data_IF_080314596629
#
_entry.id   IF_080314596629
#
_cell.length_a   1.000
_cell.length_b   1.000
_cell.length_c   1.000
_cell.angle_alpha   90.00
_cell.angle_beta   90.00
_cell.angle_gamma   90.00
#
_symmetry.space_group_name_H-M   'P 1'
#
loop_
_entity.id
_entity.type
_entity.pdbx_description
1 polymer ?
#
# COMPACT_ATOMS: atom_id res chain seq x y z
N UNK A 1 -26.76 74.36 -0.34
CA UNK A 1 -27.39 73.10 -0.97
C UNK A 1 -27.40 71.80 -0.18
N UNK A 2 -28.86 71.22 -0.16
CA UNK A 2 -28.77 69.92 0.84
C UNK A 2 -27.53 68.98 -0.42
N UNK A 3 -26.90 67.79 0.21
CA UNK A 3 -26.49 66.58 -0.70
C UNK A 3 -27.32 65.84 -0.79
N UNK A 4 -26.92 65.72 -2.14
CA UNK A 4 -27.61 64.32 -2.89
C UNK A 4 -27.65 63.59 -2.33
N UNK A 5 -28.74 62.58 -1.77
CA UNK A 5 -29.26 61.31 -0.61
C UNK A 5 -28.23 60.66 -1.33
N UNK A 6 -27.71 59.67 -0.73
CA UNK A 6 -26.76 58.50 -1.75
C UNK A 6 -28.20 57.56 -2.13
N UNK A 7 -28.33 56.70 -2.96
CA UNK A 7 -29.27 55.85 -2.44
C UNK A 7 -28.00 54.69 -2.58
N UNK A 8 -28.36 53.72 -1.29
CA UNK A 8 -27.46 52.47 -1.52
C UNK A 8 -28.24 51.13 -1.71
N UNK A 9 -27.99 50.41 -2.53
CA UNK A 9 -28.91 49.58 -2.73
C UNK A 9 -28.43 47.93 -1.88
N UNK A 10 -28.87 47.35 -1.32
CA UNK A 10 -28.21 46.47 -0.26
C UNK A 10 -28.80 45.11 -1.41
N UNK A 11 -28.27 44.57 -2.05
CA UNK A 11 -28.32 42.78 -2.73
C UNK A 11 -28.01 41.53 -1.50
N UNK A 12 -29.06 41.40 -0.86
CA UNK A 12 -29.29 39.88 -0.21
C UNK A 12 -29.36 38.47 -0.98
N UNK A 13 -29.79 38.75 -2.07
CA UNK A 13 -30.48 37.70 -2.79
C UNK A 13 -29.16 36.94 -3.94
N UNK A 14 -29.28 35.51 -3.40
CA UNK A 14 -27.75 34.79 -3.38
C UNK A 14 -28.53 33.93 -4.96
N UNK A 15 -27.19 34.38 -5.82
CA UNK A 15 -27.45 33.30 -7.46
C UNK A 15 -28.33 31.74 -7.24
N UNK A 16 -29.07 31.84 -8.16
CA UNK A 16 -30.03 30.60 -8.41
C UNK A 16 -29.16 29.63 -9.04
N UNK A 17 -27.82 30.33 -10.73
CA UNK A 17 -27.15 28.99 -10.80
C UNK A 17 -26.28 27.91 -9.98
N UNK A 18 -26.61 26.61 -10.22
CA UNK A 18 -25.81 25.41 -10.12
C UNK A 18 -24.39 25.54 -10.82
N UNK A 19 -23.45 25.30 -10.28
CA UNK A 19 -22.12 25.17 -11.16
C UNK A 19 -22.10 23.47 -10.79
N UNK A 20 -21.68 22.43 -11.32
CA UNK A 20 -21.03 21.26 -11.14
C UNK A 20 -19.91 21.01 -12.43
N UNK A 21 -19.01 19.85 -11.37
CA UNK A 21 -18.23 19.67 -12.45
C UNK A 21 -18.25 18.05 -13.19
N UNK A 22 -17.98 18.25 -14.44
CA UNK A 22 -18.46 17.01 -15.28
C UNK A 22 -16.65 16.43 -16.02
N UNK A 23 -15.47 17.04 -15.97
CA UNK A 23 -14.33 16.41 -16.48
C UNK A 23 -13.06 17.04 -15.88
N UNK A 24 -12.16 16.48 -15.75
CA UNK A 24 -10.94 16.50 -15.75
C UNK A 24 -9.88 16.38 -16.85
N UNK A 25 -9.09 17.24 -17.27
CA UNK A 25 -8.14 17.20 -18.46
C UNK A 25 -7.09 15.44 -17.78
N UNK A 26 -6.90 15.05 -18.97
CA UNK A 26 -6.23 13.87 -19.06
C UNK A 26 -5.87 12.68 -17.74
N UNK A 27 -7.69 12.62 -17.81
CA UNK A 27 -8.18 11.75 -16.82
C UNK A 27 -7.64 9.92 -17.61
N UNK A 28 -6.48 9.77 -17.05
CA UNK A 28 -5.96 8.27 -17.14
C UNK A 28 -6.24 6.82 -16.66
N UNK A 29 -6.52 6.14 -17.19
CA UNK A 29 -6.75 4.73 -16.98
C UNK A 29 -8.41 4.10 -17.33
N UNK A 30 -9.16 4.32 -16.39
CA UNK A 30 -10.64 4.21 -16.34
C UNK A 30 -11.47 5.50 -16.57
N UNK A 31 -12.13 5.70 -18.01
CA UNK A 31 -13.00 7.18 -17.64
C UNK A 31 -13.39 7.03 -16.36
N UNK A 32 -13.34 8.14 -16.49
CA UNK A 32 -14.11 9.14 -15.62
C UNK A 32 -13.85 8.64 -13.84
N UNK A 33 -13.14 8.05 -13.67
CA UNK A 33 -12.53 7.79 -12.26
C UNK A 33 -12.32 9.28 -11.13
N UNK A 34 -11.55 10.17 -12.58
CA UNK A 34 -11.17 11.39 -11.39
C UNK A 34 -9.88 11.37 -10.91
N UNK A 35 -9.02 10.00 -11.65
CA UNK A 35 -7.57 10.10 -11.70
C UNK A 35 -7.05 10.72 -12.67
N UNK A 36 -6.05 11.39 -12.63
CA UNK A 36 -4.96 11.97 -13.44
C UNK A 36 -3.74 12.37 -13.14
N UNK A 37 -2.89 12.19 -14.22
CA UNK A 37 -1.49 11.99 -14.17
C UNK A 37 -0.77 13.48 -14.30
N UNK A 38 -1.95 14.47 -15.30
CA UNK A 38 -1.75 15.85 -15.00
C UNK A 38 -1.30 16.64 -13.40
N UNK A 39 -0.29 16.87 -13.30
CA UNK A 39 -0.30 17.70 -12.09
C UNK A 39 -0.44 18.94 -12.15
N UNK A 40 -1.39 19.40 -13.53
CA UNK A 40 -1.44 21.10 -13.50
C UNK A 40 -3.13 20.90 -14.46
N UNK A 41 -4.05 20.04 -13.73
CA UNK A 41 -5.15 19.33 -14.91
C UNK A 41 -6.27 20.33 -14.56
N UNK A 42 -6.92 20.56 -15.57
CA UNK A 42 -7.99 21.64 -16.15
C UNK A 42 -9.10 20.69 -15.55
N UNK A 43 -10.06 21.73 -14.56
CA UNK A 43 -11.16 21.46 -13.95
C UNK A 43 -12.72 21.86 -15.18
N UNK A 44 -13.17 21.30 -15.89
CA UNK A 44 -14.51 21.79 -15.96
C UNK A 44 -15.72 21.12 -15.91
N UNK A 45 -17.10 21.82 -16.12
CA UNK A 45 -18.15 21.63 -15.81
C UNK A 45 -18.99 22.95 -16.49
N UNK A 46 -20.49 22.33 -15.97
CA UNK A 46 -21.72 23.09 -16.55
C UNK A 46 -22.49 23.70 -15.16
N UNK A 47 -23.20 25.06 -16.27
CA UNK A 47 -24.04 25.72 -14.79
C UNK A 47 -25.36 25.01 -15.36
N UNK A 48 -26.51 24.98 -14.41
CA UNK A 48 -27.95 24.68 -14.77
C UNK A 48 -28.70 25.84 -15.38
N UNK A 49 -28.15 27.13 -15.58
CA UNK A 49 -28.84 28.44 -15.88
C UNK A 49 -27.39 28.99 -16.35
N UNK A 50 -27.72 29.85 -17.35
CA UNK A 50 -26.89 31.28 -17.74
C UNK A 50 -26.64 31.97 -16.61
N UNK A 51 -25.28 32.59 -16.39
CA UNK A 51 -24.79 33.98 -14.73
C UNK A 51 -25.80 34.82 -15.44
N UNK A 52 -25.92 35.55 -14.54
CA UNK A 52 -26.80 37.04 -14.03
C UNK A 52 -26.02 37.47 -14.24
N UNK A 53 -25.85 38.90 -14.70
CA UNK A 53 -24.77 39.91 -14.52
C UNK A 53 -24.27 40.49 -13.37
N UNK A 54 -22.57 39.79 -13.58
CA UNK A 54 -22.09 40.29 -11.92
C UNK A 54 -21.96 38.85 -11.38
N UNK A 55 -22.83 38.22 -11.65
CA UNK A 55 -22.00 36.39 -11.44
C UNK A 55 -20.81 35.89 -11.86
N UNK A 56 -20.15 34.81 -11.17
CA UNK A 56 -19.05 34.17 -11.57
C UNK A 56 -19.15 32.98 -10.68
N UNK A 57 -18.52 32.06 -11.19
CA UNK A 57 -17.83 30.63 -11.21
C UNK A 57 -16.56 30.68 -10.17
N UNK A 58 -17.00 30.48 -8.82
CA UNK A 58 -15.27 29.95 -8.37
C UNK A 58 -15.21 28.82 -7.75
N UNK A 59 -14.01 28.44 -7.63
CA UNK A 59 -13.33 26.93 -7.92
C UNK A 59 -12.33 27.38 -6.58
N UNK A 60 -12.19 25.93 -5.82
CA UNK A 60 -11.39 25.89 -4.30
C UNK A 60 -11.05 24.67 -4.36
N UNK A 61 -9.78 24.46 -4.10
CA UNK A 61 -9.52 23.14 -3.63
C UNK A 61 -8.63 22.74 -2.17
N UNK A 62 -9.06 23.95 -1.36
CA UNK A 62 -8.56 24.09 -0.26
C UNK A 62 -10.05 23.94 0.77
N UNK A 63 -10.81 23.05 0.34
CA UNK A 63 -12.54 23.30 1.35
C UNK A 63 -12.47 24.72 1.76
N UNK A 64 -12.51 25.50 0.76
CA UNK A 64 -13.21 27.09 0.65
C UNK A 64 -12.54 27.84 1.24
N UNK A 65 -11.44 27.62 1.84
CA UNK A 65 -10.11 28.51 2.12
C UNK A 65 -9.61 29.67 1.51
N UNK A 66 -9.29 29.36 0.34
CA UNK A 66 -9.61 30.02 -1.39
C UNK A 66 -9.60 30.07 -1.41
N UNK A 67 -9.84 30.78 -2.98
CA UNK A 67 -11.25 30.70 -3.55
C UNK A 67 -10.54 31.81 -4.96
N UNK A 68 -10.71 31.23 -6.44
CA UNK A 68 -10.60 31.40 -7.52
C UNK A 68 -11.46 31.25 -8.43
N UNK A 69 -11.17 32.60 -9.78
CA UNK A 69 -12.83 32.40 -10.65
C UNK A 69 -12.37 31.48 -11.63
N UNK A 70 -13.66 31.02 -12.17
CA UNK A 70 -13.37 29.75 -13.34
C UNK A 70 -13.99 30.76 -14.56
N UNK A 71 -13.22 30.43 -15.87
CA UNK A 71 -13.65 31.41 -17.29
C UNK A 71 -15.24 30.67 -17.40
N UNK A 72 -16.05 31.22 -17.93
CA UNK A 72 -17.88 30.87 -18.42
C UNK A 72 -17.93 31.47 -19.83
N UNK A 73 -18.13 30.28 -20.44
CA UNK A 73 -19.05 30.21 -21.67
C UNK A 73 -20.15 29.96 -22.04
N UNK A 74 -21.30 30.53 -22.18
CA UNK A 74 -22.58 30.41 -22.25
C UNK A 74 -23.17 29.73 -20.55
N UNK A 75 -23.17 28.31 -20.56
CA UNK A 75 -23.45 27.10 -19.72
C UNK A 75 -22.46 26.61 -18.69
N UNK A 76 -21.02 26.49 -19.94
CA UNK A 76 -19.85 25.90 -19.40
C UNK A 76 -19.06 26.68 -18.62
N UNK A 77 -18.06 26.08 -18.17
CA UNK A 77 -17.46 26.73 -17.22
C UNK A 77 -15.99 25.46 -17.46
N UNK A 78 -14.54 26.40 -17.18
CA UNK A 78 -13.63 25.90 -17.51
C UNK A 78 -12.39 26.84 -16.29
N UNK A 79 -11.59 25.78 -15.05
CA UNK A 79 -10.63 26.05 -14.38
C UNK A 79 -9.19 25.56 -14.53
N UNK A 80 -8.36 26.51 -14.82
CA UNK A 80 -7.01 26.34 -14.30
C UNK A 80 -6.61 25.81 -13.30
N UNK A 81 -6.20 24.91 -13.16
CA UNK A 81 -5.00 24.92 -11.31
C UNK A 81 -4.01 25.98 -11.34
N UNK A 82 -3.56 26.84 -10.67
CA UNK A 82 -2.80 28.07 -10.43
C UNK A 82 -1.36 27.65 -10.13
N UNK A 83 -1.21 26.25 -10.22
CA UNK A 83 0.09 25.99 -9.79
C UNK A 83 -0.20 24.22 -10.05
N UNK A 84 1.31 23.81 -9.63
CA UNK A 84 1.53 22.50 -10.05
C UNK A 84 1.23 21.33 -8.90
N UNK A 85 0.33 20.57 -8.64
CA UNK A 85 -0.33 19.75 -7.69
C UNK A 85 0.34 18.89 -7.20
N UNK A 86 0.69 18.39 -5.72
CA UNK A 86 1.45 16.89 -5.71
C UNK A 86 0.40 15.83 -5.61
N UNK A 87 1.36 14.64 -5.97
CA UNK A 87 0.23 13.37 -5.85
C UNK A 87 -0.42 13.14 -4.26
N UNK A 88 -1.46 13.51 -5.08
CA UNK A 88 -2.35 13.18 -3.28
C UNK A 88 -4.30 13.15 -3.94
N UNK A 89 -5.33 12.90 -3.27
CA UNK A 89 -6.33 13.45 -3.54
C UNK A 89 -6.19 14.68 -3.18
N UNK A 90 -7.62 15.11 -3.93
CA UNK A 90 -8.20 16.90 -3.67
C UNK A 90 -9.75 16.80 -3.82
N UNK A 91 -10.25 17.63 -2.98
CA UNK A 91 -11.53 17.72 -3.48
C UNK A 91 -11.81 19.60 -3.68
N UNK A 92 -12.37 19.21 -5.11
CA UNK A 92 -12.49 20.36 -5.78
C UNK A 92 -14.13 21.03 -5.49
N UNK A 93 -14.15 21.98 -4.73
CA UNK A 93 -15.31 22.55 -4.71
C UNK A 93 -15.57 24.22 -5.31
N UNK A 94 -17.08 24.10 -6.01
CA UNK A 94 -17.30 25.06 -6.80
C UNK A 94 -18.36 25.47 -6.60
N UNK A 95 -18.64 27.02 -6.84
CA UNK A 95 -19.94 27.78 -6.36
C UNK A 95 -20.20 28.65 -7.40
N UNK A 96 -21.50 29.49 -7.37
CA UNK A 96 -21.69 30.90 -8.24
C UNK A 96 -21.83 32.03 -6.84
N UNK A 97 -20.93 33.26 -6.88
CA UNK A 97 -21.00 34.28 -6.54
C UNK A 97 -21.56 35.36 -7.08
N UNK A 98 -22.32 36.24 -6.82
CA UNK A 98 -22.67 37.64 -7.24
C UNK A 98 -21.72 38.78 -7.25
N UNK A 99 -21.90 39.68 -7.65
CA UNK A 99 -21.41 40.89 -7.25
C UNK A 99 -21.19 41.56 -6.05
N UNK A 100 -22.34 41.27 -5.42
CA UNK A 100 -22.75 41.62 -3.80
C UNK A 100 -21.66 40.51 -2.74
N UNK A 101 -21.40 39.28 -3.23
CA UNK A 101 -20.47 38.47 -2.15
C UNK A 101 -21.98 37.40 -1.59
N UNK A 102 -22.75 37.22 -2.14
CA UNK A 102 -24.04 36.13 -1.95
C UNK A 102 -23.89 34.88 -2.68
N UNK A 103 -23.76 33.97 -1.88
CA UNK A 103 -23.37 32.85 -2.40
C UNK A 103 -24.30 31.73 -2.22
N UNK A 104 -24.20 31.11 -3.46
CA UNK A 104 -25.21 29.89 -4.41
C UNK A 104 -24.64 28.60 -3.87
N UNK A 105 -25.20 27.89 -4.21
CA UNK A 105 -24.81 26.39 -3.40
C UNK A 105 -23.65 25.95 -4.21
N UNK A 106 -23.16 24.65 -3.28
CA UNK A 106 -21.93 24.53 -3.44
C UNK A 106 -21.90 22.98 -3.85
N UNK A 107 -20.95 22.61 -5.15
CA UNK A 107 -21.16 20.92 -5.42
C UNK A 107 -19.72 20.64 -5.05
N UNK A 108 -19.27 19.32 -5.13
CA UNK A 108 -17.97 18.91 -4.32
C UNK A 108 -17.45 17.96 -5.25
N UNK A 109 -16.66 17.75 -6.19
CA UNK A 109 -16.01 16.59 -6.64
C UNK A 109 -14.49 16.03 -5.80
N UNK A 110 -14.31 14.65 -5.50
CA UNK A 110 -12.90 14.11 -4.97
C UNK A 110 -12.34 14.19 -6.78
N UNK A 111 -10.86 14.22 -6.87
CA UNK A 111 -10.25 13.72 -7.83
C UNK A 111 -8.53 13.07 -7.07
N UNK A 112 -8.12 12.67 -7.96
CA UNK A 112 -6.99 12.32 -7.27
C UNK A 112 -5.64 12.93 -8.54
N UNK A 113 -4.53 13.08 -7.93
CA UNK A 113 -3.03 13.38 -9.33
C UNK A 113 -2.15 12.31 -8.83
N UNK A 114 -2.21 11.39 -9.41
CA UNK A 114 -1.80 10.43 -10.16
C UNK A 114 -0.36 10.57 -11.00
N UNK A 115 0.99 11.11 -10.69
CA UNK A 115 1.48 11.07 -11.79
C UNK A 115 2.00 10.29 -12.56
N UNK A 116 1.19 9.58 -12.52
CA UNK A 116 1.49 8.10 -13.22
C UNK A 116 2.80 7.77 -13.66
N UNK A 117 3.77 7.29 -12.35
CA UNK A 117 5.27 6.73 -12.56
C UNK A 117 4.87 5.42 -12.93
N UNK A 118 5.88 5.24 -13.93
CA UNK A 118 6.50 3.70 -14.33
C UNK A 118 6.56 2.76 -12.83
N UNK A 119 6.03 1.48 -12.40
CA UNK A 119 6.69 0.42 -11.64
C UNK A 119 8.08 0.64 -11.76
N UNK A 120 8.36 0.64 -10.34
CA UNK A 120 10.34 0.30 -9.97
C UNK A 120 10.51 -1.13 -9.78
N UNK A 121 11.62 -1.83 -10.90
CA UNK A 121 11.29 -2.70 -10.69
C UNK A 121 12.95 -3.38 -10.04
N UNK A 122 13.33 -4.47 -9.42
CA UNK A 122 14.59 -4.37 -9.20
C UNK A 122 14.56 -5.94 -9.24
N UNK A 123 15.76 -6.59 -10.09
CA UNK A 123 16.69 -8.00 -10.31
C UNK A 123 17.67 -7.81 -9.58
N UNK A 124 18.02 -8.51 -8.56
CA UNK A 124 19.79 -8.99 -8.84
C UNK A 124 20.07 -10.73 -8.90
N UNK A 125 21.01 -10.57 -9.29
CA UNK A 125 22.05 -11.99 -9.13
C UNK A 125 22.58 -12.13 -7.85
N UNK A 126 21.49 -13.13 -7.07
CA UNK A 126 22.35 -13.79 -6.16
C UNK A 126 22.04 -15.05 -6.48
N UNK A 127 23.56 -15.16 -6.55
CA UNK A 127 23.95 -16.80 -6.93
C UNK A 127 24.86 -17.10 -6.48
N UNK A 128 25.13 -17.88 -5.20
CA UNK A 128 26.79 -18.59 -4.63
C UNK A 128 26.60 -19.96 -5.47
N UNK A 129 27.03 -19.62 -6.39
CA UNK A 129 27.85 -21.03 -7.25
C UNK A 129 29.00 -21.49 -6.38
N UNK A 130 29.39 -21.87 -5.76
CA UNK A 130 30.64 -22.36 -5.16
C UNK A 130 31.24 -23.44 -5.73
N UNK A 131 32.37 -22.93 -6.43
CA UNK A 131 33.02 -24.07 -7.36
C UNK A 131 33.78 -24.88 -6.61
N UNK A 132 33.07 -25.84 -6.47
CA UNK A 132 33.08 -27.58 -6.09
C UNK A 132 33.58 -28.10 -7.64
N UNK A 133 35.24 -28.33 -8.20
CA UNK A 133 34.94 -29.55 -9.43
C UNK A 133 35.49 -30.40 -8.45
N UNK A 134 34.52 -31.37 -8.53
CA UNK A 134 34.56 -32.53 -8.54
C UNK A 134 33.27 -33.24 -7.69
N UNK A 135 32.57 -34.02 -7.65
CA UNK A 135 31.70 -34.87 -7.07
C UNK A 135 30.36 -34.56 -6.65
N UNK A 136 29.32 -34.97 -7.29
CA UNK A 136 28.05 -34.72 -6.98
C UNK A 136 27.23 -33.31 -7.28
N UNK A 137 27.34 -32.65 -8.40
CA UNK A 137 26.84 -31.38 -9.01
C UNK A 137 25.62 -31.11 -8.87
N UNK A 138 24.92 -32.48 -8.78
CA UNK A 138 23.29 -32.59 -9.08
C UNK A 138 22.25 -31.90 -7.91
N UNK A 139 22.90 -31.86 -6.44
CA UNK A 139 22.03 -31.09 -5.58
C UNK A 139 22.49 -29.97 -4.74
N UNK A 140 23.38 -29.14 -5.33
CA UNK A 140 24.30 -28.25 -4.72
C UNK A 140 24.46 -27.06 -5.39
N UNK A 141 23.04 -26.74 -6.21
CA UNK A 141 22.45 -25.30 -6.91
C UNK A 141 21.22 -25.34 -5.89
N UNK A 142 21.33 -24.35 -4.93
CA UNK A 142 20.07 -23.78 -4.65
C UNK A 142 19.79 -22.50 -5.28
N UNK A 143 19.18 -22.33 -5.88
CA UNK A 143 18.50 -21.14 -6.50
C UNK A 143 17.28 -20.75 -5.31
N UNK A 144 17.16 -21.24 -4.13
CA UNK A 144 16.64 -20.39 -3.34
C UNK A 144 17.00 -18.52 -3.57
N UNK A 145 15.91 -17.92 -4.78
CA UNK A 145 16.48 -16.55 -5.01
C UNK A 145 16.11 -15.60 -3.62
N UNK A 146 16.60 -15.71 -2.73
CA UNK A 146 16.46 -14.53 -1.83
C UNK A 146 16.22 -12.98 -2.38
N UNK A 147 15.19 -12.47 -1.81
CA UNK A 147 15.00 -11.35 -2.82
C UNK A 147 15.34 -10.59 -3.96
N UNK A 148 15.80 -12.05 -4.97
CA UNK A 148 16.19 -11.16 -6.55
C UNK A 148 15.72 -10.21 -7.05
N UNK A 149 14.34 -10.51 -6.76
CA UNK A 149 13.16 -9.65 -7.26
C UNK A 149 12.54 -8.65 -6.35
N UNK A 150 12.14 -7.74 -6.92
CA UNK A 150 11.32 -6.86 -6.33
C UNK A 150 10.81 -6.17 -7.61
N UNK A 151 9.30 -5.52 -6.72
CA UNK A 151 8.02 -4.75 -7.89
C UNK A 151 7.87 -3.99 -6.97
N UNK A 152 7.30 -2.35 -7.29
CA UNK A 152 6.68 -1.90 -6.56
C UNK A 152 6.37 -0.73 -7.68
N UNK A 153 5.41 -0.11 -7.58
CA UNK A 153 4.18 0.92 -7.52
C UNK A 153 4.00 2.21 -6.69
N UNK A 154 4.58 3.58 -7.18
CA UNK A 154 3.78 4.39 -6.21
C UNK A 154 3.08 4.28 -5.70
N UNK A 155 1.66 4.41 -6.32
CA UNK A 155 0.22 4.70 -6.19
C UNK A 155 -0.18 3.21 -5.88
N UNK A 156 0.63 1.78 -5.56
CA UNK A 156 0.20 0.84 -5.19
C UNK A 156 -0.83 0.03 -5.95
N UNK A 157 -0.84 0.09 -7.54
CA UNK A 157 -1.95 0.26 -8.33
C UNK A 157 -1.18 -1.03 -9.71
N UNK A 158 -0.52 -1.87 -9.47
CA UNK A 158 0.11 -3.21 -10.41
C UNK A 158 -0.95 -3.50 -10.98
N UNK A 159 -0.75 -3.91 -12.31
CA UNK A 159 -1.33 -4.51 -12.65
C UNK A 159 -1.41 -5.99 -13.07
N UNK A 160 -0.23 -6.65 -13.53
CA UNK A 160 0.74 -7.91 -13.56
C UNK A 160 2.09 -7.99 -13.58
N UNK A 161 2.71 -8.93 -12.67
CA UNK A 161 4.03 -8.72 -12.92
C UNK A 161 4.66 -10.07 -13.80
N UNK A 162 5.28 -9.97 -14.28
CA UNK A 162 5.82 -11.67 -15.32
C UNK A 162 7.32 -11.61 -14.81
N UNK A 163 7.75 -12.65 -14.29
CA UNK A 163 9.36 -12.97 -14.13
C UNK A 163 9.50 -14.24 -15.81
N UNK A 164 10.37 -13.73 -16.30
CA UNK A 164 10.47 -14.56 -17.62
C UNK A 164 12.42 -15.12 -17.53
N UNK A 165 12.13 -16.40 -17.74
CA UNK A 165 13.81 -17.46 -17.57
C UNK A 165 14.45 -17.18 -19.16
N UNK A 166 15.29 -17.10 -19.90
CA UNK A 166 15.38 -17.18 -20.80
C UNK A 166 17.07 -17.98 -21.15
N UNK A 167 16.96 -19.51 -21.25
CA UNK A 167 18.34 -20.15 -21.37
C UNK A 167 18.77 -20.34 -22.41
N UNK A 168 19.91 -20.06 -23.09
CA UNK A 168 20.51 -19.61 -24.32
C UNK A 168 20.85 -20.94 -25.26
N UNK A 169 21.34 -22.25 -24.99
CA UNK A 169 21.69 -23.52 -25.40
C UNK A 169 21.61 -24.47 -24.14
N UNK A 170 20.92 -25.05 -23.15
CA UNK A 170 20.90 -25.91 -22.66
C UNK A 170 20.36 -27.09 -22.69
N UNK A 171 20.57 -28.46 -21.85
CA UNK A 171 20.47 -29.64 -21.94
C UNK A 171 19.72 -29.86 -20.18
N UNK A 172 18.47 -28.77 -20.04
CA UNK A 172 17.66 -28.81 -19.50
C UNK A 172 16.90 -27.15 -19.45
N UNK A 173 15.39 -27.52 -19.14
CA UNK A 173 14.84 -26.55 -18.97
C UNK A 173 14.68 -26.23 -17.29
N UNK A 174 15.26 -24.92 -16.67
CA UNK A 174 14.38 -23.85 -15.66
C UNK A 174 13.09 -24.11 -15.44
N UNK A 175 12.36 -24.19 -14.39
CA UNK A 175 11.21 -23.60 -14.69
C UNK A 175 11.15 -23.13 -13.14
N UNK A 176 10.06 -21.93 -13.28
CA UNK A 176 10.06 -21.45 -11.93
C UNK A 176 9.04 -22.00 -11.02
N UNK A 177 8.94 -22.21 -10.15
CA UNK A 177 8.26 -22.61 -8.98
C UNK A 177 7.91 -22.25 -7.58
N UNK A 178 6.71 -21.53 -7.54
CA UNK A 178 6.25 -20.58 -6.66
C UNK A 178 4.84 -21.47 -5.91
N UNK A 179 4.64 -21.02 -4.73
CA UNK A 179 3.79 -21.84 -3.58
C UNK A 179 2.32 -20.99 -4.00
N UNK A 180 1.46 -21.81 -4.29
CA UNK A 180 0.56 -21.73 -4.41
C UNK A 180 -0.59 -21.72 -3.23
N UNK A 181 -0.51 -22.04 -2.27
CA UNK A 181 -0.63 -22.26 -1.14
C UNK A 181 -0.31 -19.91 -0.26
N UNK A 182 0.63 -19.92 -0.42
CA UNK A 182 1.35 -18.31 0.10
C UNK A 182 0.15 -17.71 -1.38
N UNK A 183 0.52 -17.80 -2.36
CA UNK A 183 -0.69 -17.19 -3.31
C UNK A 183 -1.90 -16.68 -3.02
N UNK A 184 -2.80 -17.97 -2.47
CA UNK A 184 -4.21 -18.17 -2.34
C UNK A 184 -4.59 -16.92 -0.66
N UNK A 185 -2.76 -17.14 0.03
CA UNK A 185 -3.15 -16.62 1.44
C UNK A 185 -2.66 -14.76 0.97
N UNK A 186 -1.78 -14.65 0.05
CA UNK A 186 -1.76 -13.24 -0.51
C UNK A 186 -2.75 -12.61 -1.56
N UNK A 187 -3.91 -13.17 -1.63
CA UNK A 187 -4.89 -12.76 -2.49
C UNK A 187 -4.13 -12.97 -4.46
N UNK A 188 -3.19 -13.57 -4.97
CA UNK A 188 -2.46 -13.72 -5.90
C UNK A 188 -2.58 -14.75 -6.74
N UNK A 189 -3.06 -14.43 -7.75
CA UNK A 189 -3.23 -15.63 -8.98
C UNK A 189 -1.57 -15.86 -9.66
N UNK A 190 -1.69 -16.86 -9.63
CA UNK A 190 -0.07 -17.08 -10.67
C UNK A 190 0.02 -18.02 -12.12
N UNK A 191 0.06 -18.22 -12.90
CA UNK A 191 0.52 -18.73 -14.01
C UNK A 191 1.95 -19.07 -14.67
N UNK A 192 2.74 -20.54 -14.96
CA UNK A 192 3.56 -21.18 -15.46
C UNK A 192 3.82 -21.06 -16.05
N UNK A 193 4.01 -20.48 -18.05
CA UNK A 193 4.15 -21.41 -18.92
C UNK A 193 5.48 -21.77 -19.05
N UNK A 194 5.97 -23.10 -19.60
CA UNK A 194 7.12 -23.60 -19.77
C UNK A 194 7.48 -23.92 -20.98
N UNK A 195 8.61 -23.75 -22.15
CA UNK A 195 8.93 -23.80 -23.00
C UNK A 195 10.69 -24.43 -23.33
N UNK A 196 10.13 -25.51 -23.85
CA UNK A 196 11.06 -26.62 -23.60
C UNK A 196 12.67 -26.53 -24.21
N UNK A 197 12.02 -25.43 -25.40
CA UNK A 197 13.00 -25.46 -26.61
C UNK A 197 13.17 -26.30 -27.67
N UNK A 198 13.69 -25.97 -28.64
CA UNK A 198 13.96 -26.90 -29.20
C UNK A 198 16.06 -26.86 -29.52
N UNK A 199 16.64 -28.37 -29.23
CA UNK A 199 17.78 -28.40 -28.92
C UNK A 199 18.57 -27.90 -30.26
N UNK A 200 19.49 -26.60 -29.92
CA UNK A 200 20.63 -26.37 -30.19
C UNK A 200 19.81 -25.22 -31.27
N UNK A 201 18.70 -25.09 -31.48
CA UNK A 201 18.41 -23.94 -32.21
C UNK A 201 17.42 -22.87 -31.90
N UNK A 202 16.30 -23.25 -30.33
CA UNK A 202 15.07 -21.96 -29.63
C UNK A 202 15.53 -22.96 -28.08
N UNK A 203 16.44 -21.83 -27.25
CA UNK A 203 16.36 -21.89 -25.89
C UNK A 203 15.17 -22.38 -24.91
N UNK A 204 15.64 -23.00 -23.93
CA UNK A 204 14.77 -23.24 -23.07
C UNK A 204 14.00 -22.00 -22.90
N UNK A 205 12.79 -21.96 -22.09
CA UNK A 205 12.35 -20.88 -21.42
C UNK A 205 11.00 -21.02 -20.40
N UNK A 206 11.13 -20.01 -19.09
CA UNK A 206 9.85 -20.26 -18.09
C UNK A 206 9.31 -18.79 -17.84
N UNK A 207 8.52 -18.49 -18.40
CA UNK A 207 7.02 -17.19 -17.81
C UNK A 207 6.06 -17.44 -16.79
N UNK A 208 6.85 -16.71 -15.21
CA UNK A 208 5.40 -16.49 -14.54
C UNK A 208 4.98 -15.21 -14.60
N UNK A 209 3.67 -15.18 -14.39
CA UNK A 209 2.86 -14.11 -15.06
C UNK A 209 2.39 -14.08 -13.09
N UNK A 210 1.95 -13.09 -12.54
CA UNK A 210 1.28 -13.00 -11.46
C UNK A 210 0.21 -11.46 -11.33
N UNK A 211 -0.66 -12.07 -11.39
CA UNK A 211 -2.27 -10.89 -11.26
C UNK A 211 -3.24 -11.20 -9.65
N UNK A 212 -3.65 -10.10 -9.26
CA UNK A 212 -4.28 -10.25 -8.33
C UNK A 212 -5.36 -11.24 -8.98
N UNK A 213 -6.33 -11.62 -7.84
CA UNK A 213 -7.20 -12.97 -8.25
C UNK A 213 -8.46 -12.46 -8.25
N UNK A 214 -9.08 -10.70 -7.59
CA UNK A 214 -9.77 -9.83 -7.61
C UNK A 214 -10.18 -9.68 -9.29
N UNK A 215 -8.86 -9.60 -9.78
CA UNK A 215 -8.84 -8.98 -10.83
C UNK A 215 -8.53 -7.19 -10.74
N UNK A 216 -8.25 -7.11 -9.43
CA UNK A 216 -7.43 -5.00 -8.99
C UNK A 216 -6.42 -5.14 -9.04
N UNK A 217 -5.64 -4.15 -8.32
CA UNK A 217 -4.32 -3.72 -8.54
C UNK A 217 -3.86 -4.85 -7.26
N UNK A 218 -2.12 -4.79 -7.90
CA UNK A 218 -1.59 -5.98 -6.92
C UNK A 218 -0.83 -4.90 -6.12
N UNK A 219 -1.17 -5.97 -4.36
CA UNK A 219 -0.95 -4.54 -3.51
C UNK A 219 0.75 -5.17 -3.53
N UNK A 220 1.84 -3.82 -3.50
CA UNK A 220 3.27 -4.18 -3.43
C UNK A 220 3.91 -4.91 -2.27
N UNK A 221 3.27 -4.97 -0.93
CA UNK A 221 3.92 -5.69 0.18
C UNK A 221 3.84 -6.87 -0.21
N UNK A 222 2.92 -7.60 -0.57
CA UNK A 222 2.04 -9.11 -0.67
C UNK A 222 3.01 -9.58 -1.47
N UNK A 223 2.76 -8.93 -3.02
CA UNK A 223 3.78 -8.98 -3.72
C UNK A 223 5.16 -9.33 -3.74
N UNK A 224 5.74 -8.22 -2.96
CA UNK A 224 7.24 -8.76 -3.15
C UNK A 224 7.73 -9.76 -1.58
N UNK A 225 6.77 -10.53 -1.07
CA UNK A 225 6.65 -10.70 -0.21
C UNK A 225 6.38 -12.34 -0.92
N UNK A 226 5.26 -12.74 -2.08
CA UNK A 226 4.95 -13.69 -3.34
C UNK A 226 6.38 -13.87 -3.80
N UNK A 227 7.20 -12.69 -4.42
CA UNK A 227 8.52 -12.64 -5.23
C UNK A 227 9.40 -13.54 -4.45
N UNK A 228 9.50 -13.41 -3.28
CA UNK A 228 10.75 -13.92 -2.51
C UNK A 228 10.60 -15.15 -2.25
N UNK A 229 9.43 -16.11 -1.89
CA UNK A 229 8.88 -17.09 -2.16
C UNK A 229 9.10 -18.05 -4.03
N UNK A 230 9.07 -17.72 -4.70
CA UNK A 230 9.76 -17.82 -5.78
C UNK A 230 10.88 -18.23 -6.41
N UNK A 231 11.25 -19.92 -6.54
CA UNK A 231 12.15 -20.47 -6.47
C UNK A 231 12.54 -20.84 -8.45
N UNK A 232 13.15 -21.59 -8.54
CA UNK A 232 13.88 -21.84 -10.13
C UNK A 232 14.36 -23.49 -10.28
N UNK A 233 13.81 -24.32 -10.19
CA UNK A 233 13.61 -25.66 -10.44
C UNK A 233 14.36 -26.21 -11.91
N UNK A 234 15.11 -27.21 -11.46
CA UNK A 234 15.41 -27.81 -13.18
C UNK A 234 16.25 -29.15 -12.95
N UNK A 235 16.03 -29.93 -14.21
CA UNK A 235 16.91 -31.06 -14.69
C UNK A 235 18.29 -30.95 -14.63
N UNK A 236 18.81 -31.87 -15.06
CA UNK A 236 20.20 -32.23 -15.15
C UNK A 236 21.31 -31.15 -16.05
N UNK A 237 22.07 -30.35 -14.97
CA UNK A 237 22.21 -29.28 -15.45
C UNK A 237 23.19 -28.63 -16.80
N UNK A 238 22.81 -27.13 -17.14
CA UNK A 238 23.51 -27.00 -18.17
C UNK A 238 23.39 -24.95 -18.23
N UNK A 239 23.41 -24.67 -17.03
CA UNK A 239 23.54 -23.06 -16.95
C UNK A 239 24.68 -22.73 -17.57
N UNK A 240 24.24 -21.71 -18.99
CA UNK A 240 25.58 -21.41 -19.31
C UNK A 240 25.52 -19.58 -18.69
N UNK A 241 26.72 -19.25 -18.86
CA UNK A 241 26.64 -17.46 -18.14
C UNK A 241 25.60 -16.86 -19.11
N UNK A 242 25.21 -17.18 -20.20
CA UNK A 242 24.29 -16.16 -20.61
C UNK A 242 22.70 -16.19 -19.66
N UNK A 243 22.50 -17.08 -19.16
CA UNK A 243 21.32 -17.30 -19.07
C UNK A 243 21.01 -16.16 -18.10
N UNK A 244 19.30 -15.56 -18.21
CA UNK A 244 19.02 -13.89 -17.52
C UNK A 244 17.83 -14.97 -16.84
N UNK A 245 17.20 -13.76 -16.11
CA UNK A 245 16.08 -14.15 -15.28
C UNK A 245 15.71 -12.03 -15.73
N UNK A 246 14.36 -11.67 -16.72
CA UNK A 246 14.03 -10.62 -16.51
C UNK A 246 12.49 -10.75 -15.50
N UNK A 247 12.91 -9.37 -14.73
CA UNK A 247 11.33 -9.23 -13.86
C UNK A 247 10.62 -8.24 -14.87
N UNK A 248 9.51 -7.80 -15.13
CA UNK A 248 8.79 -6.82 -16.42
C UNK A 248 7.23 -6.83 -14.70
N UNK A 249 7.27 -5.60 -14.22
CA UNK A 249 5.88 -4.58 -13.94
C UNK A 249 5.40 -3.98 -14.68
N UNK A 250 3.84 -3.87 -14.65
CA UNK A 250 3.13 -3.35 -15.53
C UNK A 250 1.77 -2.95 -14.70
N UNK A 251 1.76 -1.32 -14.66
CA UNK A 251 0.66 -1.14 -13.89
C UNK A 251 -0.78 -0.70 -14.50
N UNK A 252 -1.79 -0.57 -13.82
CA UNK A 252 -3.59 -0.40 -14.21
C UNK A 252 -3.68 0.49 -15.59
N UNK A 253 -2.37 1.34 -15.60
CA UNK A 253 -2.55 2.61 -16.75
C UNK A 253 -1.35 2.15 -17.59
N UNK A 254 -0.86 0.59 -18.11
CA UNK A 254 -0.11 0.54 -19.00
C UNK A 254 1.36 0.59 -18.91
N UNK A 255 1.66 1.66 -17.65
CA UNK A 255 3.30 1.93 -17.85
C UNK A 255 3.62 0.78 -17.25
N UNK A 256 4.91 0.10 -17.96
CA UNK A 256 5.75 -0.89 -17.42
C UNK A 256 7.58 -0.68 -17.27
N UNK A 257 7.63 -1.08 -16.74
CA UNK A 257 9.19 -1.20 -16.28
C UNK A 257 9.81 -2.95 -15.86
N UNK A 258 11.21 -2.67 -16.57
CA UNK A 258 11.57 -4.15 -16.89
C UNK A 258 13.00 -3.82 -15.79
N UNK A 259 13.49 -4.84 -15.14
CA UNK A 259 14.91 -5.43 -14.76
C UNK A 259 15.61 -6.62 -14.99
N UNK A 260 16.81 -6.75 -15.75
CA UNK A 260 17.27 -8.07 -16.03
C UNK A 260 18.47 -8.62 -14.76
N UNK A 261 18.26 -9.42 -14.22
CA UNK A 261 19.80 -9.78 -13.37
C UNK A 261 20.09 -10.43 -14.42
N UNK A 262 21.32 -10.03 -14.74
CA UNK A 262 22.64 -10.56 -15.94
C UNK A 262 23.53 -11.28 -15.19
N UNK A 263 23.88 -12.75 -15.67
CA UNK A 263 25.06 -13.61 -15.08
C UNK A 263 24.44 -14.27 -13.76
N UNK A 264 23.53 -15.47 -13.71
CA UNK A 264 23.07 -16.59 -12.72
C UNK A 264 24.54 -17.13 -12.01
N UNK A 265 25.52 -16.81 -12.68
CA UNK A 265 26.77 -17.10 -11.85
C UNK A 265 27.25 -16.24 -11.90
N UNK A 266 27.35 -15.94 -10.57
CA UNK A 266 28.16 -14.90 -9.86
C UNK A 266 28.91 -15.49 -8.79
N UNK A 267 30.48 -16.33 -9.59
CA UNK A 267 31.28 -16.81 -8.46
C UNK A 267 31.89 -15.76 -6.93
N UNK A 268 31.03 -15.30 -6.52
CA UNK A 268 31.66 -15.04 -4.87
C UNK A 268 32.02 -15.92 -4.24
N UNK A 269 33.47 -15.70 -4.47
CA UNK A 269 34.09 -17.08 -3.06
C UNK A 269 34.44 -16.94 -1.63
N UNK A 270 33.76 -15.52 -1.53
CA UNK A 270 34.33 -14.91 -0.03
C UNK A 270 32.77 -13.61 0.81
N UNK A 271 32.41 -14.62 1.48
CA UNK A 271 31.65 -13.89 2.44
C UNK A 271 29.87 -13.81 2.44
N UNK A 272 29.63 -14.78 3.06
CA UNK A 272 27.85 -14.63 3.61
C UNK A 272 27.85 -13.57 3.86
N UNK A 273 26.95 -12.57 3.27
CA UNK A 273 26.07 -11.74 3.28
C UNK A 273 24.52 -12.58 3.20
N UNK A 274 24.14 -12.46 4.46
CA UNK A 274 23.29 -12.99 5.58
C UNK A 274 22.00 -12.79 4.55
N UNK A 275 21.42 -14.06 3.95
CA UNK A 275 20.54 -14.13 2.72
C UNK A 275 18.93 -14.31 3.99
N UNK A 276 18.22 -13.65 3.55
CA UNK A 276 16.92 -14.00 3.96
C UNK A 276 16.25 -15.70 3.90
N UNK A 277 16.11 -16.57 5.14
CA UNK A 277 15.22 -17.33 4.89
C UNK A 277 13.86 -17.47 4.60
N UNK A 278 13.47 -17.76 3.99
CA UNK A 278 11.99 -18.78 3.81
C UNK A 278 12.00 -19.44 4.41
N UNK A 279 10.87 -20.15 5.71
CA UNK A 279 10.50 -20.76 6.33
C UNK A 279 9.31 -21.11 6.85
N UNK A 280 8.49 -21.83 6.22
CA UNK A 280 7.43 -22.15 5.92
C UNK A 280 7.00 -23.41 7.10
N UNK A 281 5.63 -22.86 7.42
CA UNK A 281 4.60 -24.23 8.52
C UNK A 281 4.08 -24.86 7.26
N UNK A 282 3.07 -25.14 8.03
CA UNK A 282 1.95 -26.27 7.71
C UNK A 282 0.52 -25.75 7.40
N UNK A 283 -0.43 -26.47 7.06
CA UNK A 283 -1.74 -26.18 7.81
C UNK A 283 -2.48 -26.65 9.09
N UNK A 284 -1.14 -27.21 9.87
CA UNK A 284 -1.70 -27.71 11.18
C UNK A 284 -0.81 -26.87 12.25
N UNK A 285 -0.70 -27.36 13.36
CA UNK A 285 0.06 -26.02 14.53
C UNK A 285 1.65 -26.41 14.41
N UNK A 286 2.36 -25.41 13.62
CA UNK A 286 3.57 -25.69 14.10
C UNK A 286 4.81 -24.81 15.04
N UNK A 287 5.75 -24.99 14.76
CA UNK A 287 7.09 -24.53 15.54
C UNK A 287 7.98 -24.03 14.51
N UNK A 288 7.64 -22.50 14.12
CA UNK A 288 9.23 -21.64 12.87
C UNK A 288 9.67 -21.24 13.86
N UNK A 289 10.98 -21.18 13.19
CA UNK A 289 11.62 -20.73 13.79
C UNK A 289 13.25 -19.95 12.86
N UNK A 290 13.03 -18.91 12.77
CA UNK A 290 14.08 -18.17 12.29
C UNK A 290 15.83 -18.19 12.25
N UNK A 291 16.60 -17.52 11.71
CA UNK A 291 18.13 -17.64 11.93
C UNK A 291 18.54 -16.37 12.28
N UNK A 292 19.42 -15.85 12.23
CA UNK A 292 20.41 -14.76 12.89
C UNK A 292 20.30 -13.44 11.45
N UNK A 293 19.29 -13.40 10.12
CA UNK A 293 19.50 -12.40 9.46
C UNK A 293 18.38 -12.19 9.28
N UNK A 294 17.82 -11.82 8.28
CA UNK A 294 16.26 -11.12 7.82
C UNK A 294 15.96 -12.27 7.27
N UNK A 295 14.69 -12.78 7.89
CA UNK A 295 13.96 -13.72 7.65
C UNK A 295 12.27 -13.34 7.62
N UNK A 296 11.75 -14.57 6.60
CA UNK A 296 10.14 -14.85 6.54
C UNK A 296 9.49 -15.85 7.21
N UNK A 297 9.00 -15.74 7.63
CA UNK A 297 8.53 -17.18 8.47
C UNK A 297 6.99 -16.97 8.15
N UNK A 298 6.35 -17.89 7.58
CA UNK A 298 4.82 -18.53 7.49
C UNK A 298 4.61 -19.46 8.27
N UNK A 299 3.36 -19.59 8.82
CA UNK A 299 2.71 -21.02 9.74
C UNK A 299 1.63 -21.24 8.74
N UNK A 300 0.65 -20.27 7.73
CA UNK A 300 -0.43 -20.95 6.81
C UNK A 300 -1.49 -21.21 8.53
N UNK A 301 -1.46 -21.99 8.85
CA UNK A 301 -2.99 -22.58 9.45
C UNK A 301 -2.77 -23.35 10.79
N UNK A 302 -3.84 -23.20 11.39
CA UNK A 302 -3.46 -23.95 12.66
C UNK A 302 -2.72 -22.76 14.18
N UNK A 303 -2.79 -23.43 15.18
CA UNK A 303 -2.01 -22.48 16.06
C UNK A 303 -0.56 -22.46 16.17
N UNK A 304 -0.17 -21.57 15.26
CA UNK A 304 1.76 -21.48 14.99
C UNK A 304 2.55 -20.81 16.27
N UNK A 305 3.49 -21.30 16.38
CA UNK A 305 4.76 -20.53 17.25
C UNK A 305 5.25 -19.84 15.95
N UNK A 306 5.80 -18.41 15.64
CA UNK A 306 6.55 -18.43 15.03
C UNK A 306 7.57 -17.52 15.84
N UNK A 307 9.33 -17.30 15.39
CA UNK A 307 10.54 -16.70 16.05
C UNK A 307 11.55 -16.36 15.20
N UNK A 308 11.41 -15.08 14.59
CA UNK A 308 12.29 -14.28 13.69
C UNK A 308 13.49 -14.59 14.43
N UNK A 309 14.14 -14.00 15.51
CA UNK A 309 15.64 -14.06 15.60
C UNK A 309 16.15 -12.71 16.24
N UNK A 310 17.50 -12.94 15.79
CA UNK A 310 18.03 -11.26 14.98
C UNK A 310 17.41 -11.16 13.37
N UNK A 311 17.31 -9.95 13.10
CA UNK A 311 17.56 -9.64 11.76
C UNK A 311 15.96 -8.65 11.46
N UNK A 312 15.92 -8.34 10.43
CA UNK A 312 14.80 -7.39 10.14
C UNK A 312 14.08 -8.16 9.63
N UNK A 313 12.70 -8.99 10.73
CA UNK A 313 11.69 -10.46 9.84
C UNK A 313 10.52 -9.84 9.78
N UNK A 314 10.28 -11.23 8.74
CA UNK A 314 8.66 -10.82 8.30
C UNK A 314 8.16 -12.18 8.92
N UNK A 315 6.94 -12.02 9.54
CA UNK A 315 6.46 -13.10 10.69
C UNK A 315 4.75 -13.05 10.05
N UNK A 316 4.03 -14.08 9.42
CA UNK A 316 2.66 -14.16 9.30
C UNK A 316 2.41 -15.28 9.93
N UNK A 317 1.10 -15.57 10.71
CA UNK A 317 0.85 -16.52 11.65
C UNK A 317 -0.02 -17.33 10.49
N UNK A 318 -0.92 -16.35 10.09
CA UNK A 318 -2.03 -17.26 8.82
C UNK A 318 -3.55 -17.10 9.66
N UNK A 319 -4.20 -18.51 9.90
CA UNK A 319 -5.24 -18.66 10.34
C UNK A 319 -5.00 -19.76 11.74
N UNK A 320 -5.33 -19.53 12.76
CA UNK A 320 -5.15 -19.84 13.93
C UNK A 320 -5.23 -18.64 15.10
N UNK A 321 -4.62 -19.18 16.44
CA UNK A 321 -4.44 -18.60 17.57
C UNK A 321 -2.75 -18.29 17.30
N UNK A 322 -2.11 -17.58 16.89
CA UNK A 322 -1.42 -17.88 16.83
C UNK A 322 0.22 -16.87 17.66
N UNK A 323 1.26 -17.16 17.84
CA UNK A 323 2.66 -16.75 18.80
C UNK A 323 3.22 -16.16 18.04
N UNK A 324 3.73 -14.66 17.63
CA UNK A 324 4.39 -14.48 16.74
C UNK A 324 5.98 -13.35 17.61
N UNK A 325 6.73 -13.60 17.57
CA UNK A 325 7.58 -13.28 18.45
C UNK A 325 8.74 -12.51 17.12
N UNK A 326 9.07 -11.36 16.87
CA UNK A 326 10.24 -10.58 16.18
C UNK A 326 11.46 -10.70 16.27
N UNK A 327 11.72 -10.75 17.92
CA UNK A 327 13.23 -10.89 18.01
C UNK A 327 14.23 -9.73 18.12
N UNK A 328 15.12 -9.29 17.47
CA UNK A 328 15.85 -8.27 17.43
C UNK A 328 16.12 -7.99 15.81
N UNK A 329 15.62 -6.72 16.13
CA UNK A 329 15.58 -6.03 14.92
C UNK A 329 14.27 -5.06 14.25
N UNK A 330 13.89 -4.71 13.04
CA UNK A 330 12.46 -3.46 13.15
C UNK A 330 11.70 -5.20 11.94
N UNK A 331 10.95 -5.40 12.97
CA UNK A 331 10.04 -6.55 12.59
C UNK A 331 8.68 -6.30 11.81
N UNK A 332 8.21 -7.16 10.91
CA UNK A 332 6.66 -7.14 11.03
C UNK A 332 6.24 -8.42 11.19
N UNK A 333 4.90 -7.83 11.62
CA UNK A 333 4.63 -9.23 12.83
C UNK A 333 2.82 -8.83 12.03
N UNK A 334 2.50 -10.19 11.14
CA UNK A 334 1.08 -10.32 10.54
C UNK A 334 0.44 -11.34 11.40
N UNK A 335 -0.31 -11.35 12.39
CA UNK A 335 -1.31 -12.44 12.81
C UNK A 335 -1.92 -13.10 12.09
N UNK A 336 -2.64 -12.11 11.29
CA UNK A 336 -3.84 -13.35 10.09
C UNK A 336 -5.54 -12.98 11.17
N UNK A 337 -6.07 -14.26 10.70
CA UNK A 337 -7.50 -14.76 11.32
C UNK A 337 -7.02 -15.72 12.52
N UNK A 338 -7.89 -15.35 13.85
CA UNK A 338 -7.69 -15.22 15.02
C UNK A 338 -7.59 -14.30 16.08
N UNK A 339 -7.17 -14.88 17.26
CA UNK A 339 -6.64 -14.18 18.13
C UNK A 339 -5.14 -14.29 18.72
N UNK A 340 -4.49 -13.56 18.04
CA UNK A 340 -3.04 -13.95 18.28
C UNK A 340 -2.20 -13.13 19.37
N UNK A 341 -0.96 -13.60 19.49
CA UNK A 341 0.14 -12.75 20.79
C UNK A 341 1.24 -12.37 20.00
N UNK A 342 1.35 -11.48 19.74
CA UNK A 342 2.34 -10.48 19.09
C UNK A 342 3.44 -9.71 19.76
N UNK A 343 4.56 -10.44 20.07
CA UNK A 343 5.73 -9.69 20.55
C UNK A 343 6.98 -9.95 19.47
N UNK A 344 6.95 -7.62 19.62
CA UNK A 344 7.79 -7.41 18.38
C UNK A 344 9.20 -7.38 18.70
N UNK A 345 9.76 -6.88 20.18
CA UNK A 345 11.38 -7.43 20.44
C UNK A 345 12.10 -6.44 20.66
N UNK A 346 13.06 -5.86 20.66
CA UNK A 346 14.20 -5.13 20.30
C UNK A 346 14.03 -4.47 19.01
N UNK A 347 13.52 -3.25 18.70
CA UNK A 347 13.75 -2.75 17.48
C UNK A 347 12.36 -1.51 17.21
N UNK A 348 11.89 -1.22 15.81
CA UNK A 348 10.79 -0.54 15.77
C UNK A 348 10.02 -1.53 14.54
N UNK A 349 9.01 -2.06 15.78
CA UNK A 349 8.51 -3.06 15.05
C UNK A 349 6.96 -2.90 14.60
N UNK A 350 6.72 -3.23 13.69
CA UNK A 350 5.30 -3.05 12.75
C UNK A 350 4.33 -3.78 13.05
N UNK A 351 3.30 -3.72 13.71
CA UNK A 351 2.31 -4.93 13.90
C UNK A 351 1.11 -4.34 12.71
N UNK A 352 0.60 -5.36 11.36
CA UNK A 352 0.06 -4.99 10.50
C UNK A 352 -1.67 -5.90 10.38
N UNK A 353 -2.37 -5.51 10.12
CA UNK A 353 -3.55 -6.12 10.14
C UNK A 353 -4.35 -5.93 8.42
N UNK A 354 -4.96 -7.25 8.17
CA UNK A 354 -4.93 -7.14 6.42
C UNK A 354 -6.73 -7.57 6.76
N UNK A 355 -7.36 -7.34 5.91
CA UNK A 355 -8.66 -8.11 5.75
C UNK A 355 -8.36 -9.24 5.34
N UNK A 356 -8.99 -10.12 6.34
CA UNK A 356 -8.65 -11.86 6.11
C UNK A 356 -10.00 -12.45 6.50
N UNK A 357 -11.25 -11.70 6.69
CA UNK A 357 -12.59 -12.01 6.85
C UNK A 357 -13.52 -10.92 6.28
N UNK A 358 -14.68 -11.65 6.92
CA UNK A 358 -15.75 -10.33 6.61
C UNK A 358 -16.60 -9.98 7.80
N UNK A 359 -15.63 -9.94 9.08
CA UNK A 359 -16.84 -9.64 10.07
C UNK A 359 -16.33 -8.03 10.42
N UNK A 360 -16.69 -7.54 11.67
CA UNK A 360 -16.12 -6.29 12.59
C UNK A 360 -14.67 -6.10 12.39
N UNK A 361 -13.69 -6.86 12.66
CA UNK A 361 -12.33 -7.17 12.56
C UNK A 361 -11.69 -7.44 11.52
N UNK A 362 -12.43 -7.58 10.19
CA UNK A 362 -11.78 -7.77 8.72
C UNK A 362 -11.61 -9.44 9.20
N UNK A 363 -11.54 -9.99 9.83
CA UNK A 363 -11.30 -11.73 10.23
C UNK A 363 -10.41 -11.87 11.25
N UNK A 364 -9.63 -10.88 11.70
CA UNK A 364 -8.37 -10.81 12.62
C UNK A 364 -9.09 -11.49 14.07
N UNK A 365 -9.73 -11.05 14.18
CA UNK A 365 -10.25 -11.38 15.74
C UNK A 365 -9.91 -10.27 17.24
N UNK A 366 -9.30 -10.76 17.92
CA UNK A 366 -8.70 -10.05 19.14
C UNK A 366 -7.64 -10.49 19.20
N UNK A 367 -6.48 -9.40 19.20
CA UNK A 367 -5.34 -9.76 19.36
C UNK A 367 -4.52 -8.95 20.44
N UNK A 368 -3.25 -9.56 21.43
CA UNK A 368 -2.39 -9.12 21.87
C UNK A 368 -1.05 -8.41 21.55
N UNK A 369 -0.75 -7.38 21.56
CA UNK A 369 0.93 -7.01 21.49
C UNK A 369 1.24 -7.00 22.64
N UNK A 370 2.35 -7.61 23.06
CA UNK A 370 2.77 -7.97 24.43
C UNK A 370 3.99 -7.02 24.79
N UNK A 371 4.19 -6.01 24.40
CA UNK A 371 5.70 -5.53 24.42
C UNK A 371 5.66 -3.80 23.45
N UNK A 372 4.58 -3.48 23.40
CA UNK A 372 4.91 -2.55 22.61
C UNK A 372 5.28 -0.54 22.98
N UNK A 373 6.19 -0.70 21.99
CA UNK A 373 7.08 0.50 22.93
C UNK A 373 6.29 1.67 22.22
N UNK A 374 6.18 2.66 23.03
CA UNK A 374 5.47 4.03 23.10
C UNK A 374 6.67 5.26 22.54
N UNK A 375 6.46 5.65 21.48
CA UNK A 375 6.99 6.63 21.18
C UNK A 375 7.42 8.23 22.23
N UNK A 376 8.70 9.06 22.38
CA UNK A 376 8.59 10.14 23.07
C UNK A 376 8.67 11.17 22.81
N UNK A 377 7.70 11.31 21.15
CA UNK A 377 6.83 12.14 20.38
C UNK A 377 6.88 12.41 19.44
N UNK A 378 6.57 13.37 18.61
CA UNK A 378 6.50 13.11 16.63
C UNK A 378 8.04 12.89 16.22
N UNK A 379 9.18 13.35 16.92
CA UNK A 379 10.69 13.07 16.10
C UNK A 379 11.14 11.85 16.77
N UNK A 380 10.68 11.01 17.16
CA UNK A 380 10.81 9.82 17.92
C UNK A 380 10.32 8.61 17.17
N UNK A 381 11.29 8.50 16.19
CA UNK A 381 11.35 7.05 15.43
C UNK A 381 11.61 5.92 16.16
N UNK A 382 11.70 5.63 16.89
CA UNK A 382 12.05 4.45 17.32
C UNK A 382 10.77 3.64 18.37
N UNK A 383 9.62 4.39 18.26
CA UNK A 383 8.61 3.34 18.86
C UNK A 383 7.61 2.30 17.56
N UNK A 384 7.20 1.76 17.91
CA UNK A 384 6.62 0.45 17.32
C UNK A 384 5.21 1.11 16.76
N UNK A 385 4.99 0.41 15.72
CA UNK A 385 3.49 1.02 14.15
C UNK A 385 2.68 -0.13 14.63
N UNK A 386 1.04 0.53 14.81
CA UNK A 386 0.29 -0.15 14.38
C UNK A 386 -0.52 0.12 12.90
N UNK A 387 -0.14 -0.80 11.76
CA UNK A 387 -0.69 -0.26 10.40
C UNK A 387 -2.04 -0.83 9.89
N UNK A 388 -2.87 -0.34 10.33
CA UNK A 388 -4.77 -0.33 10.02
C UNK A 388 -5.14 0.06 8.61
N UNK A 389 -4.04 0.63 7.77
CA UNK A 389 -4.61 1.21 6.84
C UNK A 389 -5.40 0.43 5.32
N UNK A 390 -5.23 -1.17 5.36
CA UNK A 390 -6.20 -1.87 5.01
C UNK A 390 -7.62 -2.39 5.46
N UNK A 391 -7.47 -2.22 6.36
CA UNK A 391 -8.99 -2.53 7.48
C UNK A 391 -9.72 -1.06 7.53
N UNK A 392 -9.53 -0.20 7.12
CA UNK A 392 -10.45 1.28 7.23
C UNK A 392 -11.43 1.43 5.85
N UNK A 393 -12.62 0.86 5.80
CA UNK A 393 -13.49 1.55 4.52
C UNK A 393 -13.65 2.86 4.50
N UNK A 394 -13.25 3.64 3.66
CA UNK A 394 -13.81 4.79 3.33
C UNK A 394 -13.10 5.92 3.87
N UNK A 395 -12.15 5.55 4.87
CA UNK A 395 -11.67 6.93 5.90
C UNK A 395 -10.31 7.05 4.84
N UNK A 396 -9.95 8.40 4.69
CA UNK A 396 -8.72 9.13 4.12
C UNK A 396 -8.25 9.98 4.89
N UNK A 397 -6.61 9.81 5.25
CA UNK A 397 -6.09 11.00 5.95
C UNK A 397 -5.45 11.88 5.33
N UNK A 398 -5.12 12.87 6.05
CA UNK A 398 -4.46 14.05 5.25
C UNK A 398 -3.24 13.13 4.94
N UNK A 399 -2.16 14.06 4.04
CA UNK A 399 -0.82 13.94 4.01
C UNK A 399 0.07 14.49 5.10
N UNK A 400 -0.54 14.86 6.18
CA UNK A 400 0.51 14.93 7.30
C UNK A 400 -0.63 14.24 8.44
N UNK A 401 -1.57 12.81 7.98
CA UNK A 401 -1.65 12.33 9.12
C UNK A 401 -3.16 13.18 9.82
N UNK A 402 -4.17 12.58 10.29
CA UNK A 402 -5.18 12.71 11.39
C UNK A 402 -5.03 13.82 12.81
N UNK A 403 -3.62 13.85 12.76
CA UNK A 403 -3.75 14.77 14.20
C UNK A 403 -1.80 15.10 14.34
N UNK A 404 -2.29 16.23 15.14
CA UNK A 404 -0.92 16.54 14.93
C UNK A 404 -0.21 17.31 16.89
N UNK A 405 0.84 18.35 16.81
CA UNK A 405 0.65 18.68 18.43
C UNK A 405 0.94 20.06 17.84
N UNK A 406 -0.69 20.61 18.74
CA UNK A 406 -1.16 21.55 19.36
C UNK A 406 -0.18 22.32 20.51
N UNK A 407 0.39 23.30 20.59
CA UNK A 407 0.93 23.66 21.72
C UNK A 407 1.50 22.13 22.69
N UNK A 408 1.96 21.44 22.57
CA UNK A 408 2.82 20.77 23.01
C UNK A 408 1.71 19.19 23.19
N UNK A 409 0.43 19.38 22.85
CA UNK A 409 -0.72 18.60 23.07
C UNK A 409 -0.63 17.89 22.14
N UNK A 410 -0.81 16.52 21.88
CA UNK A 410 -1.46 15.85 20.49
C UNK A 410 -2.89 15.76 20.31
N UNK A 411 -3.29 16.21 19.20
CA UNK A 411 -5.00 16.95 19.24
C UNK A 411 -4.92 15.92 17.86
N UNK A 412 -6.39 15.93 17.60
CA UNK A 412 -6.85 15.47 16.50
C UNK A 412 -7.33 16.56 15.50
N UNK A 413 -6.59 16.70 14.30
CA UNK A 413 -7.33 17.92 13.04
C UNK A 413 -8.78 17.62 13.36
N UNK A 414 -9.06 19.15 13.19
CA UNK A 414 -10.51 19.77 13.35
C UNK A 414 -11.22 19.67 12.07
N UNK A 415 -12.18 18.54 12.22
CA UNK A 415 -13.30 17.79 11.08
C UNK A 415 -12.85 16.55 10.68
N UNK A 416 -11.46 16.29 11.16
CA UNK A 416 -11.26 14.55 10.82
C UNK A 416 -11.91 13.80 11.64
N UNK A 417 -12.51 12.68 10.90
CA UNK A 417 -13.35 11.35 11.45
C UNK A 417 -12.84 10.02 11.83
N UNK A 418 -11.57 10.48 12.18
CA UNK A 418 -10.82 9.20 12.27
C UNK A 418 -10.80 8.48 13.88
N UNK A 419 -11.64 9.28 14.64
CA UNK A 419 -13.08 8.99 15.97
C UNK A 419 -14.23 8.32 15.60
N UNK A 420 -14.30 8.27 14.18
CA UNK A 420 -15.56 7.17 13.83
C UNK A 420 -15.10 5.89 13.83
N UNK A 421 -13.65 5.65 13.62
CA UNK A 421 -13.20 4.48 12.93
C UNK A 421 -12.32 3.91 14.24
N UNK A 422 -11.65 4.34 15.06
CA UNK A 422 -11.02 4.27 15.73
C UNK A 422 -11.23 4.69 16.94
N UNK A 423 -11.24 3.67 18.41
CA UNK A 423 -11.34 4.05 19.28
C UNK A 423 -10.59 2.93 20.38
N UNK A 424 -9.78 4.02 21.30
CA UNK A 424 -8.71 4.15 22.28
C UNK A 424 -8.88 4.02 23.83
N UNK A 425 -9.09 2.84 24.80
CA UNK A 425 -9.48 3.15 26.00
C UNK A 425 -8.40 2.25 27.04
N UNK A 426 -7.98 3.03 27.98
CA UNK A 426 -7.47 2.18 29.35
C UNK A 426 -8.10 1.44 29.90
N UNK A 427 -7.99 -0.15 30.25
CA UNK A 427 -8.27 -0.95 31.33
C UNK A 427 -7.25 -1.58 32.10
N UNK A 428 -7.49 -0.64 32.87
CA UNK A 428 -5.89 -1.44 33.81
C UNK A 428 -4.56 -0.63 33.94
N UNK A 429 -4.09 -1.25 33.02
CA UNK A 429 -2.51 -0.70 32.88
C UNK A 429 -2.73 -1.12 31.12
N UNK A 430 -3.62 -1.58 30.63
CA UNK A 430 -3.30 -2.19 29.23
C UNK A 430 -4.16 -1.04 28.60
N UNK A 431 -3.53 -0.57 27.16
CA UNK A 431 -4.46 0.35 26.00
C UNK A 431 -5.39 -0.52 24.85
N UNK A 432 -6.64 -0.79 25.05
CA UNK A 432 -7.60 -1.27 24.29
C UNK A 432 -7.56 -0.63 22.94
N UNK A 433 -7.75 -1.00 21.53
CA UNK A 433 -8.00 -0.39 20.58
C UNK A 433 -9.33 -0.90 20.12
N UNK A 434 -9.88 0.01 19.77
CA UNK A 434 -11.64 -0.79 18.87
C UNK A 434 -11.42 -0.43 17.71
N UNK A 435 -11.93 -1.23 16.61
CA UNK A 435 -11.74 -0.54 15.08
C UNK A 435 -13.43 -0.74 14.74
N UNK A 436 -14.42 0.54 14.11
CA UNK A 436 -15.17 0.49 13.03
C UNK A 436 -14.93 0.96 12.07
N UNK A 437 -14.82 -0.74 11.05
CA UNK A 437 -14.22 -0.12 10.00
C UNK A 437 -14.75 0.64 9.09
N UNK A 438 -15.82 0.92 8.93
CA UNK A 438 -16.37 1.67 8.40
C UNK A 438 -17.43 3.32 8.49
N UNK A 439 -16.77 3.30 9.79
CA UNK A 439 -16.97 4.36 10.95
C UNK A 439 -18.42 4.79 11.24
N UNK A 440 -18.96 5.98 10.58
CA UNK A 440 -20.73 5.82 10.74
C UNK A 440 -21.65 5.33 10.07
N UNK A 441 -20.98 4.57 9.37
CA UNK A 441 -21.52 3.51 8.14
C UNK A 441 -22.62 2.46 9.13
N UNK A 442 -23.41 1.52 8.38
CA UNK A 442 -23.85 0.46 8.81
C UNK A 442 -23.46 -1.31 8.65
N UNK A 443 -22.43 -1.21 7.63
CA UNK A 443 -21.77 -2.27 7.53
C UNK A 443 -21.60 -3.55 8.46
N UNK A 444 -20.55 -2.51 9.27
CA UNK A 444 -19.67 -3.24 10.76
C UNK A 444 -20.57 -1.94 11.93
N UNK A 445 -19.68 -3.04 13.01
CA UNK A 445 -19.55 -2.28 14.22
C UNK A 445 -18.64 -2.29 14.95
N UNK A 446 -18.58 -1.43 16.12
CA UNK A 446 -17.23 -1.52 16.82
C UNK A 446 -17.25 -2.47 17.70
N UNK A 447 -15.68 -3.05 17.13
CA UNK A 447 -15.16 -4.13 17.91
C UNK A 447 -13.86 -4.25 18.54
N UNK A 448 -13.46 -4.90 19.28
CA UNK A 448 -11.97 -4.67 19.87
C UNK A 448 -11.22 -5.53 19.03
N UNK A 449 -9.85 -4.99 18.32
CA UNK A 449 -9.31 -5.53 17.81
C UNK A 449 -7.75 -5.95 18.38
N UNK A 450 -7.67 -5.13 19.08
CA UNK A 450 -5.74 -5.02 19.94
C UNK A 450 -5.73 -4.51 20.92
N UNK A 451 -5.43 -5.35 22.09
CA UNK A 451 -4.83 -4.86 23.17
C UNK A 451 -3.58 -4.74 23.38
N UNK A 452 -3.06 -3.84 23.74
CA UNK A 452 -1.80 -3.46 24.33
C UNK A 452 -1.54 -3.95 26.09
N UNK A 453 -0.59 -4.30 26.25
CA UNK A 453 -0.10 -4.76 27.39
C UNK A 453 0.45 -4.19 27.80
N UNK A 454 -0.04 -3.35 29.27
CA UNK A 454 1.38 -2.54 30.27
C UNK A 454 1.26 -1.27 29.66
N UNK A 455 0.64 -0.58 28.57
CA UNK A 455 1.08 0.53 27.87
C UNK A 455 -0.18 1.36 28.23
N UNK A 456 -0.24 2.71 28.24
CA UNK A 456 -1.43 3.30 28.85
C UNK A 456 -0.92 4.36 28.32
N UNK A 457 -1.91 5.24 26.90
CA UNK A 457 -1.61 5.71 25.99
C UNK A 457 -2.98 6.30 25.19
N UNK A 458 -3.19 7.56 24.35
CA UNK A 458 -4.40 7.64 23.99
C UNK A 458 -4.74 7.64 22.77
N UNK A 459 -5.35 8.00 21.68
CA UNK A 459 -5.51 7.91 20.39
C UNK A 459 -5.04 9.20 19.80
N UNK A 460 -5.29 10.09 20.13
CA UNK A 460 -4.22 11.24 19.58
C UNK A 460 -2.72 11.11 19.68
N UNK A 461 -2.25 10.61 20.80
CA UNK A 461 -0.88 10.92 21.21
C UNK A 461 -0.42 9.85 19.82
N UNK A 462 -0.80 8.53 20.15
CA UNK A 462 -0.32 7.15 18.87
C UNK A 462 -0.65 7.94 17.42
N UNK A 463 -1.89 8.46 17.19
CA UNK A 463 -2.03 9.33 15.47
C UNK A 463 -0.57 10.52 15.80
N UNK A 464 -0.63 11.10 16.30
CA UNK A 464 0.47 12.36 16.45
C UNK A 464 2.27 12.06 16.23
N UNK A 465 2.05 10.83 16.94
CA UNK A 465 3.45 10.50 17.12
C UNK A 465 3.62 9.40 16.00
N UNK A 466 2.76 9.23 14.88
CA UNK A 466 2.98 8.67 14.19
C UNK A 466 3.07 6.87 14.47
N UNK A 467 2.67 6.35 15.47
CA UNK A 467 2.07 4.94 15.88
C UNK A 467 1.39 4.45 14.87
N UNK A 468 0.14 5.19 14.71
CA UNK A 468 -1.24 4.27 13.97
C UNK A 468 -1.19 4.81 12.59
N UNK A 469 -0.96 3.90 11.49
CA UNK A 469 -0.94 4.20 10.21
C UNK A 469 -2.15 3.69 9.96
N UNK A 470 -3.15 4.84 8.58
CA UNK A 470 -4.49 4.79 8.85
C UNK A 470 -4.59 5.03 7.14
#
# INVERSE_FOLDING_TARGET
PPSAAFAITVDTTAPTATATLTTLTDNTGVPNDWITGDTTPTLSGTLNAALGAGEVVQVSLDGGAHWTNATVNGTNWTWYTPGVLSAANYTATVRVVDAAGNLGPTTSQLFTIDPNVAPVVSAQASGNLLGIIGANLLNLIDFSTQQAFSASDYNNNLDHVTLHYGGLLGLGALQFNANQALANELGLHFNVVNNPGILGIIGPSSDLTITATDGGPIDNLRLNEFLGSITLNGGLISISALDSVTISATDKTGLSASATAGQLLNASLLGSTQSASIIEGTSGSDTVTGTSGNDRLYGYGGDDVLNGGDGNDLLRGGAGNDTLNGGNGNDILIGGAGNDTLTGGAGTDVFLWEVVGADNTGGNGHDVITDFQLASGPTDTSGDKIDLSKLLVGYTADADGPAHYVDGVPTIDAGDTIGQFLSVTNVGADTVISIDRDGAGTAFGSETLVTLNNVTTNLESLLANHQIIV
#
